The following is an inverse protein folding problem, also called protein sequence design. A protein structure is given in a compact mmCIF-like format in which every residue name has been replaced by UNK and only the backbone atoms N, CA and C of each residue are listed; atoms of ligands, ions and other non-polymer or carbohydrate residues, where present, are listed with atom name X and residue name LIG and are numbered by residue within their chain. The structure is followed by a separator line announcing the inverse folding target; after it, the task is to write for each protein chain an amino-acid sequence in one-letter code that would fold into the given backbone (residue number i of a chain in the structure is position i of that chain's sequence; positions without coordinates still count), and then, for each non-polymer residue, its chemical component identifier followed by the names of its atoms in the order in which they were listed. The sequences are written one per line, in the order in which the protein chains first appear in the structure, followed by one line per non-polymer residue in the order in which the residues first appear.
data_IF_384036642918
#
_entry.id   IF_384036642918
#
_cell.length_a   1.000
_cell.length_b   1.000
_cell.length_c   1.000
_cell.angle_alpha   90.00
_cell.angle_beta   90.00
_cell.angle_gamma   90.00
#
_symmetry.space_group_name_H-M   'P 1'
#
loop_
_entity.id
_entity.type
_entity.pdbx_description
1 polymer ?
#
# COMPACT_ATOMS: atom_id res chain seq x y z
N UNK A 1 -2.55 0.95 12.56
CA UNK A 1 -2.58 1.54 11.41
C UNK A 1 -1.64 0.15 10.76
N UNK A 2 -1.66 1.02 9.31
CA UNK A 2 -1.13 0.43 8.33
C UNK A 2 -0.31 1.37 7.15
N UNK A 3 0.65 1.16 7.03
CA UNK A 3 1.39 1.76 5.80
C UNK A 3 1.89 0.68 4.64
N UNK A 4 1.94 1.13 3.63
CA UNK A 4 2.37 0.61 2.31
C UNK A 4 2.56 1.15 1.23
N UNK A 5 4.00 0.15 0.57
CA UNK A 5 4.13 1.00 -0.62
C UNK A 5 4.24 -0.07 -2.00
N UNK A 6 4.04 0.08 -3.68
CA UNK A 6 3.61 -0.42 -4.30
C UNK A 6 3.14 -1.70 -3.82
N UNK A 7 3.39 -3.07 -3.67
CA UNK A 7 2.71 -4.33 -3.42
C UNK A 7 2.53 -4.44 -1.96
N UNK A 8 3.44 -3.86 -0.75
CA UNK A 8 3.17 -3.95 0.17
C UNK A 8 2.09 -2.68 0.49
N UNK A 9 1.43 -1.80 -0.51
CA UNK A 9 0.21 -1.42 -0.42
C UNK A 9 -1.10 -2.20 -0.76
N UNK A 10 -0.72 -2.92 -1.39
CA UNK A 10 -1.77 -3.77 -1.80
C UNK A 10 -2.19 -4.46 -0.80
N UNK A 11 -1.26 -5.42 -0.48
CA UNK A 11 -1.12 -6.59 0.76
C UNK A 11 -1.57 -5.40 2.02
N UNK A 12 -1.08 -4.28 2.60
CA UNK A 12 -1.60 -3.52 3.78
C UNK A 12 -3.13 -3.13 3.11
N UNK A 13 -3.37 -2.66 2.28
CA UNK A 13 -4.83 -2.38 1.91
C UNK A 13 -6.10 -4.04 1.99
N UNK A 14 -5.66 -5.08 1.48
CA UNK A 14 -6.23 -6.63 1.35
C UNK A 14 -6.40 -6.85 2.99
N UNK A 15 -5.04 -6.93 4.12
CA UNK A 15 -5.05 -6.83 5.42
C UNK A 15 -5.98 -5.92 6.02
N UNK A 16 -6.17 -5.01 5.85
CA UNK A 16 -7.13 -3.67 6.02
C UNK A 16 -8.78 -4.16 5.66
N UNK A 17 -8.87 -4.74 4.99
CA UNK A 17 -10.17 -5.08 4.32
C UNK A 17 -10.60 -6.75 5.31
N UNK A 18 -9.55 -7.42 6.17
CA UNK A 18 -9.94 -8.15 6.78
C UNK A 18 -9.37 -9.98 5.91
N UNK A 19 -8.39 -9.81 5.05
CA UNK A 19 -7.96 -10.79 4.77
C UNK A 19 -6.55 -11.46 5.62
N UNK A 20 -6.64 -12.78 5.94
CA UNK A 20 -5.27 -13.27 6.78
C UNK A 20 -4.45 -13.00 5.43
N UNK A 21 -3.03 -13.55 6.31
CA UNK A 21 -1.45 -13.67 5.56
C UNK A 21 -1.80 -15.11 4.49
N UNK A 22 -2.71 -16.13 5.03
CA UNK A 22 -2.83 -17.28 4.31
C UNK A 22 -3.58 -17.57 3.09
N UNK A 23 -4.56 -16.39 3.25
CA UNK A 23 -5.31 -15.91 1.82
C UNK A 23 -4.93 -14.76 1.13
N UNK A 24 -3.90 -14.42 1.20
CA UNK A 24 -2.91 -13.61 0.72
C UNK A 24 -2.18 -14.07 -0.36
N UNK A 25 -1.19 -14.92 0.23
CA UNK A 25 -0.67 -16.33 -0.01
C UNK A 25 -1.18 -16.87 -1.33
N UNK A 26 -2.27 -17.47 -0.76
CA UNK A 26 -2.93 -18.31 -2.11
C UNK A 26 -3.48 -17.24 -3.19
N UNK A 27 -4.06 -15.73 -2.85
CA UNK A 27 -4.55 -15.02 -4.05
C UNK A 27 -3.17 -14.63 -4.62
N UNK A 28 -2.00 -14.43 -4.62
CA UNK A 28 -0.85 -13.63 -4.96
C UNK A 28 0.51 -14.54 -5.04
N UNK A 29 0.05 -15.63 -4.90
CA UNK A 29 0.97 -17.24 -4.83
C UNK A 29 2.28 -16.90 -6.18
N UNK A 30 1.84 -16.40 -7.25
CA UNK A 30 2.39 -15.63 -8.71
C UNK A 30 2.49 -14.79 -9.00
N UNK A 31 3.80 -14.46 -9.51
CA UNK A 31 4.52 -13.18 -10.12
C UNK A 31 3.56 -12.27 -11.00
N UNK A 32 2.84 -12.79 -11.83
CA UNK A 32 1.79 -12.37 -12.58
C UNK A 32 0.62 -12.26 -11.85
N UNK A 33 0.06 -12.52 -10.79
CA UNK A 33 -1.14 -12.10 -10.03
C UNK A 33 -0.88 -10.60 -9.79
N UNK A 34 0.46 -10.51 -9.52
CA UNK A 34 1.25 -9.18 -9.24
C UNK A 34 1.65 -8.15 -10.18
N UNK A 35 2.53 -8.56 -11.23
CA UNK A 35 3.28 -7.78 -12.26
C UNK A 35 2.11 -8.17 -14.09
N UNK A 36 0.78 -8.34 -13.65
CA UNK A 36 -0.09 -9.19 -14.50
C UNK A 36 -0.77 -7.38 -15.06
N UNK A 37 -1.73 -7.61 -16.00
CA UNK A 37 -2.16 -6.30 -16.80
C UNK A 37 -3.02 -5.56 -15.68
N UNK A 38 -2.36 -4.13 -16.57
CA UNK A 38 -3.14 -2.85 -15.09
C UNK A 38 -4.49 -3.17 -15.15
N UNK A 39 -5.54 -3.57 -15.99
CA UNK A 39 -6.59 -3.36 -15.78
C UNK A 39 -7.15 -4.93 -15.25
N UNK A 40 -6.00 -6.05 -15.38
CA UNK A 40 -6.69 -7.33 -14.69
C UNK A 40 -6.61 -7.28 -13.04
N UNK A 41 -4.98 -5.77 -12.86
CA UNK A 41 -5.13 -5.53 -11.47
C UNK A 41 -6.14 -4.87 -10.84
N UNK A 42 -6.59 -3.83 -11.06
CA UNK A 42 -7.57 -3.17 -10.83
C UNK A 42 -9.34 -3.92 -10.60
N UNK A 43 -8.95 -4.98 -11.27
CA UNK A 43 -10.17 -5.92 -11.48
C UNK A 43 -10.01 -6.44 -10.37
N UNK A 44 -8.77 -6.87 -10.32
CA UNK A 44 -8.25 -7.74 -8.92
C UNK A 44 -8.40 -7.56 -7.63
N UNK A 45 -8.32 -6.22 -7.06
CA UNK A 45 -8.48 -5.79 -6.13
C UNK A 45 -10.10 -5.29 -5.81
N UNK A 46 -10.94 -4.57 -6.97
CA UNK A 46 -12.19 -4.67 -6.75
C UNK A 46 -12.93 -5.63 -6.73
N UNK A 47 -13.05 -7.09 -6.72
CA UNK A 47 -13.27 -8.38 -6.45
C UNK A 47 -12.81 -8.78 -5.24
N UNK A 48 -11.68 -8.29 -4.76
CA UNK A 48 -11.47 -9.15 -3.25
C UNK A 48 -11.79 -7.95 -2.12
N UNK A 49 -12.06 -6.71 -2.50
CA UNK A 49 -12.93 -5.98 -1.83
C UNK A 49 -14.19 -5.87 -1.41
N UNK A 50 -14.92 -6.46 -2.77
CA UNK A 50 -15.99 -6.91 -3.04
C UNK A 50 -16.53 -8.66 -2.34
N UNK A 51 -15.73 -9.12 -2.24
CA UNK A 51 -15.81 -10.35 -1.52
C UNK A 51 -15.59 -10.31 0.14
N UNK A 52 -14.83 -9.09 0.36
CA UNK A 52 -15.25 -8.88 2.27
C UNK A 52 -16.08 -7.62 2.16
N UNK A 53 -17.10 -7.39 1.66
CA UNK A 53 -18.33 -6.67 1.51
C UNK A 53 -18.28 -5.10 1.15
N UNK A 54 -16.86 -5.10 0.66
CA UNK A 54 -16.76 -3.60 0.49
C UNK A 54 -17.43 -3.11 -1.19
N UNK A 55 -17.79 -1.74 -1.29
CA UNK A 55 -18.07 -1.05 -2.98
C UNK A 55 -16.63 -1.37 -3.60
N UNK A 56 -16.26 -1.47 -5.02
CA UNK A 56 -15.59 -1.29 -5.61
C UNK A 56 -15.35 0.06 -5.63
N UNK A 57 -15.82 1.16 -5.21
CA UNK A 57 -15.25 2.52 -5.44
C UNK A 57 -15.74 3.01 -4.09
N UNK A 58 -15.51 2.05 -2.80
CA UNK A 58 -15.07 2.77 -1.49
C UNK A 58 -13.96 3.82 -1.05
N UNK A 59 -14.63 4.71 -0.75
CA UNK A 59 -13.65 5.86 -0.15
C UNK A 59 -12.35 5.59 0.58
N UNK A 60 -11.80 6.10 0.99
CA UNK A 60 -10.27 5.83 1.92
C UNK A 60 -10.97 6.45 3.08
N UNK A 61 -11.98 7.08 2.93
CA UNK A 61 -12.60 7.64 4.17
C UNK A 61 -14.00 6.52 4.81
N UNK A 62 -14.54 6.23 4.17
CA UNK A 62 -15.90 5.14 4.13
C UNK A 62 -15.12 3.40 4.88
N UNK A 63 -14.03 3.52 4.10
CA UNK A 63 -12.89 2.28 4.11
C UNK A 63 -12.42 2.14 5.74
N UNK A 64 -11.79 3.52 6.60
CA UNK A 64 -11.05 3.78 7.36
C UNK A 64 -12.92 3.76 8.78
N UNK A 65 -13.71 3.91 8.30
CA UNK A 65 -15.02 4.02 8.73
C UNK A 65 -15.00 2.75 9.10
N UNK A 66 -15.49 2.25 8.13
CA UNK A 66 -15.61 0.69 8.47
C UNK A 66 -15.04 -0.02 8.85
N UNK A 67 -13.79 -0.29 9.31
CA UNK A 67 -12.63 -1.39 9.62
C UNK A 67 -12.16 -0.61 10.60
N UNK A 68 -12.46 0.65 10.79
CA UNK A 68 -11.69 1.03 12.00
C UNK A 68 -9.87 1.10 12.33
N UNK A 69 -9.40 1.16 11.02
CA UNK A 69 -8.10 1.35 10.52
C UNK A 69 -7.86 2.24 10.22
N UNK A 70 -6.57 3.05 10.16
CA UNK A 70 -6.11 3.77 9.37
C UNK A 70 -5.19 3.08 8.44
N UNK A 71 -5.25 2.89 7.17
CA UNK A 71 -4.27 2.66 6.08
C UNK A 71 -3.88 4.09 5.17
N UNK A 72 -2.71 3.76 5.09
CA UNK A 72 -1.37 4.71 4.61
C UNK A 72 -1.46 3.98 3.29
N UNK A 73 -1.43 4.67 1.77
CA UNK A 73 -0.82 3.93 0.97
C UNK A 73 0.20 5.24 0.44
N UNK A 74 1.37 4.85 0.23
CA UNK A 74 2.47 5.74 -0.58
C UNK A 74 2.69 5.45 -1.81
N UNK A 75 2.86 6.86 -2.71
CA UNK A 75 2.23 7.14 -4.32
C UNK A 75 3.53 7.99 -4.19
N UNK A 76 4.54 8.41 -5.44
CA UNK A 76 5.17 9.18 -5.81
C UNK A 76 4.59 10.54 -6.61
N UNK A 77 3.67 11.65 -6.33
CA UNK A 77 3.47 12.34 -7.34
C UNK A 77 4.51 13.17 -8.35
N UNK A 78 4.15 13.36 -9.56
CA UNK A 78 5.04 13.67 -10.51
C UNK A 78 4.90 15.00 -10.38
N UNK A 79 3.77 15.24 -9.82
CA UNK A 79 3.30 17.41 -10.41
C UNK A 79 3.89 17.81 -9.06
N UNK A 80 4.53 16.99 -7.83
CA UNK A 80 4.93 17.47 -6.09
C UNK A 80 6.70 17.54 -6.07
N UNK A 81 6.52 16.15 -7.16
CA UNK A 81 7.99 15.29 -7.56
C UNK A 81 8.90 14.86 -6.02
N UNK A 82 7.70 14.04 -5.40
CA UNK A 82 7.79 13.64 -4.06
C UNK A 82 7.13 12.78 -3.55
N UNK A 83 7.16 11.93 -2.35
CA UNK A 83 6.29 11.21 -1.67
C UNK A 83 4.68 11.84 -1.10
N UNK A 84 3.65 11.27 -1.71
CA UNK A 84 2.45 11.65 -1.37
C UNK A 84 1.70 10.78 -0.17
N UNK A 85 0.96 10.46 0.84
CA UNK A 85 0.75 9.89 1.77
C UNK A 85 -0.49 9.66 1.70
N UNK A 86 -1.42 8.83 0.66
CA UNK A 86 -2.89 8.67 0.73
C UNK A 86 -3.59 7.70 1.88
N UNK A 87 -4.19 8.40 2.21
CA UNK A 87 -5.35 7.96 3.67
C UNK A 87 -6.42 8.89 3.86
N UNK A 88 -7.27 8.20 4.35
CA UNK A 88 -8.92 8.78 5.20
C UNK A 88 -8.30 10.43 5.88
N UNK A 89 -7.30 10.91 5.78
CA UNK A 89 -7.21 12.10 5.87
C UNK A 89 -6.68 13.32 5.09
N UNK A 90 -5.70 12.56 3.99
CA UNK A 90 -5.10 13.11 2.86
C UNK A 90 -5.64 13.49 1.71
N UNK A 91 -6.21 12.23 1.67
CA UNK A 91 -6.85 11.63 0.31
C UNK A 91 -8.20 10.91 0.35
N UNK A 92 -9.47 11.89 1.36
CA UNK A 92 -10.55 10.94 1.60
C UNK A 92 -11.58 10.41 0.95
N UNK A 93 -11.75 11.92 -0.12
CA UNK A 93 -12.91 11.20 -1.39
C UNK A 93 -12.28 10.09 -2.47
N UNK A 94 -10.60 10.35 -2.43
CA UNK A 94 -9.92 9.09 -3.09
C UNK A 94 -10.60 7.63 -2.41
N UNK A 95 -11.06 6.56 -4.12
CA UNK A 95 -10.91 5.04 -3.89
C UNK A 95 -9.63 4.38 -3.11
N UNK A 96 -10.31 3.37 -2.41
CA UNK A 96 -8.87 2.66 -2.42
C UNK A 96 -8.42 1.75 -3.08
N UNK A 97 -9.08 1.72 -4.03
CA UNK A 97 -8.91 0.81 -5.49
C UNK A 97 -7.90 1.44 -6.16
N UNK A 98 -8.18 3.10 -6.74
CA UNK A 98 -7.23 4.23 -7.16
C UNK A 98 -6.11 4.41 -6.07
N UNK A 99 -6.03 4.61 -4.93
CA UNK A 99 -5.26 4.63 -4.46
C UNK A 99 -4.17 3.45 -4.03
N UNK A 100 -4.41 2.20 -4.06
CA UNK A 100 -3.94 0.91 -4.36
C UNK A 100 -3.13 0.94 -5.93
N UNK A 101 -4.19 1.29 -6.73
CA UNK A 101 -2.86 1.54 -8.05
C UNK A 101 -2.24 2.54 -8.09
N UNK A 102 -2.11 3.54 -7.65
CA UNK A 102 -1.28 4.91 -7.71
C UNK A 102 -0.09 4.77 -6.59
N UNK A 103 -0.18 3.40 -5.83
CA UNK A 103 0.97 3.20 -4.95
C UNK A 103 2.20 1.95 -5.46
N UNK A 104 1.14 0.87 -6.69
CA UNK A 104 1.86 0.19 -7.32
C UNK A 104 2.06 0.12 -9.08
N UNK A 105 1.83 1.99 -8.99
CA UNK A 105 2.03 1.83 -10.45
C UNK A 105 3.73 2.69 -11.12
N UNK A 106 4.34 0.98 -11.36
CA UNK A 106 5.73 1.07 -11.27
C UNK A 106 5.76 1.53 -12.99
N UNK A 107 6.99 2.95 -12.95
CA UNK A 107 6.95 3.46 -14.65
C UNK A 107 7.34 2.83 -15.61
N UNK A 108 7.07 3.19 -17.16
CA UNK A 108 6.97 2.49 -18.09
C UNK A 108 6.47 0.68 -18.10
N UNK A 109 5.92 0.12 -16.84
CA UNK A 109 5.29 -1.21 -16.62
C UNK A 109 3.76 -1.06 -16.50
N UNK A 110 3.55 0.01 -15.69
CA UNK A 110 1.92 0.29 -15.67
C UNK A 110 1.85 2.07 -16.07
N UNK A 111 0.82 2.37 -15.83
CA UNK A 111 0.20 3.73 -16.45
C UNK A 111 0.10 4.51 -15.18
N UNK A 112 0.68 5.68 -15.45
CA UNK A 112 0.24 6.63 -14.19
C UNK A 112 -1.14 6.55 -13.75
N UNK A 113 -1.51 6.81 -12.29
CA UNK A 113 -3.03 6.82 -12.19
C UNK A 113 -3.34 8.41 -11.70
N UNK A 114 -3.73 9.23 -12.42
CA UNK A 114 -4.47 10.95 -12.19
C UNK A 114 -5.74 10.93 -11.34
N UNK A 115 -5.78 11.62 -10.68
CA UNK A 115 -7.01 12.01 -9.82
C UNK A 115 -6.81 13.22 -9.05
N UNK A 116 -7.74 14.32 -8.48
CA UNK A 116 -7.13 15.75 -7.67
C UNK A 116 -6.55 16.47 -8.50
N UNK A 117 -6.63 16.40 -9.30
CA UNK A 117 -5.29 17.03 -10.50
C UNK A 117 -3.81 16.69 -10.07
N UNK A 118 -3.42 15.72 -9.58
CA UNK A 118 -1.94 15.23 -9.25
C UNK A 118 -2.36 14.24 -10.59
N UNK A 119 -0.86 13.87 -10.51
CA UNK A 119 -0.33 12.42 -11.40
C UNK A 119 0.23 11.41 -10.69
N UNK A 120 0.29 10.17 -10.34
CA UNK A 120 0.90 9.78 -9.45
C UNK A 120 1.87 7.85 -10.18
N UNK A 121 2.49 7.84 -9.16
CA UNK A 121 3.21 6.88 -9.64
C UNK A 121 3.67 5.84 -8.47
N UNK A 122 4.71 5.08 -8.62
CA UNK A 122 4.87 3.98 -7.58
C UNK A 122 5.64 4.73 -6.53
N UNK A 123 5.10 4.26 -5.40
CA UNK A 123 5.89 4.86 -4.20
C UNK A 123 7.16 4.99 -3.96
N UNK A 124 7.90 3.25 -4.56
CA UNK A 124 9.03 3.18 -4.25
C UNK A 124 9.99 4.39 -4.63
N UNK A 125 10.01 4.78 -5.64
CA UNK A 125 10.51 6.00 -6.46
C UNK A 125 11.22 6.83 -5.04
N UNK A 126 9.96 7.28 -4.24
CA UNK A 126 10.24 8.56 -3.26
C UNK A 126 10.69 7.91 -1.89
N UNK A 127 9.68 6.79 -1.47
CA UNK A 127 9.49 6.30 0.03
C UNK A 127 9.42 4.83 -0.10
N UNK A 128 10.21 4.39 -0.33
CA UNK A 128 10.27 2.54 -0.09
C UNK A 128 10.26 1.60 0.87
N UNK A 129 10.25 2.89 2.03
CA UNK A 129 10.48 2.29 3.03
C UNK A 129 10.01 3.45 4.19
N UNK A 130 8.62 3.62 4.31
CA UNK A 130 8.21 4.73 5.41
C UNK A 130 7.82 4.52 6.94
N UNK A 131 8.70 4.30 7.53
CA UNK A 131 9.06 3.24 8.37
C UNK A 131 9.11 5.23 9.53
N UNK A 132 9.41 5.98 9.58
CA UNK A 132 9.31 6.97 9.87
C UNK A 132 7.76 7.68 10.67
N UNK A 133 7.10 7.47 9.15
CA UNK A 133 5.54 7.56 9.66
C UNK A 133 4.85 6.96 10.40
N UNK A 134 5.27 5.40 10.43
CA UNK A 134 4.56 4.10 11.43
C UNK A 134 5.06 4.15 12.71
N UNK A 135 6.48 4.77 12.91
CA UNK A 135 7.04 5.20 14.30
C UNK A 135 6.86 5.61 15.16
N UNK A 136 5.92 7.39 14.92
CA UNK A 136 5.83 7.82 15.63
C UNK A 136 5.28 7.46 16.81
N UNK A 137 4.43 6.80 17.04
CA UNK A 137 3.09 6.70 17.48
C UNK A 137 3.26 5.52 18.90
N UNK A 138 3.61 4.10 18.02
CA UNK A 138 3.44 2.96 18.82
C UNK A 138 4.31 2.12 18.08
N UNK A 139 4.53 1.17 18.80
CA UNK A 139 5.37 -0.61 18.02
C UNK A 139 5.19 -0.72 16.85
N UNK A 140 5.99 -0.82 16.01
CA UNK A 140 5.79 -0.98 14.37
C UNK A 140 6.66 -2.48 14.42
N UNK A 141 6.16 -3.60 13.41
CA UNK A 141 6.52 -4.32 12.84
C UNK A 141 6.33 -3.73 11.18
N UNK A 142 8.05 -3.66 10.93
CA UNK A 142 8.60 -3.50 9.22
C UNK A 142 9.24 -4.88 8.99
N UNK A 143 8.36 -5.07 7.76
CA UNK A 143 8.66 -5.75 6.87
C UNK A 143 9.70 -5.00 5.59
N UNK A 144 10.50 -5.47 5.25
CA UNK A 144 11.34 -4.69 3.58
C UNK A 144 11.81 -6.39 2.94
N UNK A 145 11.57 -6.14 2.07
CA UNK A 145 11.70 -7.07 1.13
C UNK A 145 13.04 -6.53 0.17
N UNK A 146 14.41 -6.97 0.23
CA UNK A 146 15.49 -6.59 0.03
C UNK A 146 15.69 -7.66 -1.32
N UNK A 147 16.15 -7.14 -2.03
CA UNK A 147 16.42 -8.05 -3.61
C UNK A 147 18.20 -8.07 -3.19
N UNK A 148 18.60 -9.55 -3.20
CA UNK A 148 20.05 -9.56 -3.51
C UNK A 148 20.77 -9.59 -4.29
N UNK A 149 19.84 -9.65 -5.61
CA UNK A 149 20.91 -9.51 -6.52
C UNK A 149 21.21 -8.08 -7.44
N UNK A 150 20.30 -6.84 -6.80
CA UNK A 150 20.51 -5.65 -7.24
C UNK A 150 20.50 -4.65 -6.21
N UNK A 151 21.26 -4.40 -5.65
CA UNK A 151 21.98 -3.84 -3.82
C UNK A 151 21.59 -2.04 -4.28
N UNK A 152 20.45 -2.04 -5.46
CA UNK A 152 19.81 -0.53 -5.81
C UNK A 152 18.67 -0.62 -6.19
N UNK A 153 18.01 -1.97 -6.16
CA UNK A 153 16.57 -1.59 -6.97
C UNK A 153 15.99 -1.79 -5.36
N UNK A 154 14.45 -0.68 -5.76
CA UNK A 154 13.95 -0.27 -4.59
C UNK A 154 12.82 -1.55 -4.16
N UNK A 155 12.91 -1.59 -2.97
CA UNK A 155 12.53 -3.16 -2.17
C UNK A 155 10.93 -2.30 -1.56
N UNK A 156 10.16 -3.45 -2.02
CA UNK A 156 8.38 -2.93 -1.51
C UNK A 156 8.95 -3.50 0.17
N UNK A 157 7.96 -2.64 0.85
CA UNK A 157 7.26 -2.43 2.31
C UNK A 157 6.13 -2.02 2.49
N UNK A 158 5.89 -3.18 4.03
CA UNK A 158 5.07 -3.38 4.23
C UNK A 158 4.64 -3.03 5.86
N UNK A 159 4.40 -2.09 6.90
CA UNK A 159 4.60 -1.60 7.85
C UNK A 159 2.80 -1.94 9.12
N UNK A 160 3.18 -3.18 9.20
CA UNK A 160 1.89 -3.59 10.45
C UNK A 160 2.55 -2.78 11.59
N UNK A 161 1.57 -2.18 12.37
CA UNK A 161 1.05 -1.70 13.62
C UNK A 161 0.65 -3.33 14.61
N UNK A 162 1.28 -3.42 15.24
CA UNK A 162 0.74 -4.71 16.12
C UNK A 162 0.46 -4.05 17.79
N UNK A 163 -0.69 -4.27 18.69
CA UNK A 163 -1.13 -4.28 19.30
C UNK A 163 -0.36 -4.75 20.81
N UNK A 164 1.04 -4.80 20.48
CA UNK A 164 1.94 -5.80 21.42
C UNK A 164 2.71 -4.68 21.93
N UNK A 165 2.80 -4.47 23.33
CA UNK A 165 3.50 -3.73 24.82
C UNK A 165 5.02 -4.25 24.55
N UNK A 166 5.83 -3.55 23.80
CA UNK A 166 7.35 -4.55 24.12
C UNK A 166 8.28 -3.11 23.87
N UNK A 167 9.51 -2.96 24.59
CA UNK A 167 10.40 -1.40 24.10
C UNK A 167 11.02 -1.89 22.47
N UNK A 168 10.90 -0.68 21.94
CA UNK A 168 11.22 -0.09 20.43
C UNK A 168 12.62 -0.21 20.79
N UNK A 169 12.99 -1.61 19.71
CA UNK A 169 14.45 -2.08 19.66
C UNK A 169 14.92 -0.96 18.63
N UNK A 170 15.91 -0.51 18.91
CA UNK A 170 16.99 0.41 18.82
C UNK A 170 18.33 -0.50 18.17
N UNK A 171 18.78 -0.53 17.28
CA UNK A 171 20.04 -1.30 16.54
C UNK A 171 19.55 -2.22 15.32
N UNK A 172 19.78 -2.04 14.18
CA UNK A 172 20.15 -2.40 12.97
C UNK A 172 21.68 -2.91 12.90
N UNK A 173 22.35 -3.15 13.32
CA UNK A 173 23.49 -3.62 12.72
C UNK A 173 23.91 -4.42 11.41
#
# INVERSE_FOLDING_TARGET
MWVGVSVGGLIAALMVAGYSPEELYNVIKNPEDLLGDHDARKVMVESLLQKRGFSPTVTLRDFAAATKKTLILVATSLNRGGPVYLSHMTAPDTTVVDAACATSAIPLYFPPVSFDGDTFVDGCISDPYPVDIACITRPTLGIRIKDSAHPGMCGASVLGVGSHVGPCLTEWK
#
